data_IF_417630926758
#
_entry.id   IF_417630926758
#
_cell.length_a   1.000
_cell.length_b   1.000
_cell.length_c   1.000
_cell.angle_alpha   90.00
_cell.angle_beta   90.00
_cell.angle_gamma   90.00
#
_symmetry.space_group_name_H-M   'P 1'
#
loop_
_entity.id
_entity.type
_entity.pdbx_description
1 polymer ?
#
# COMPACT_ATOMS: atom_id res chain seq x y z
N UNK A 1 -0.30 6.25 -3.41
CA UNK A 1 -0.44 6.25 -4.68
C UNK A 1 -1.27 7.73 -5.17
N UNK A 2 -2.49 7.78 -4.35
CA UNK A 2 -3.03 9.21 -4.50
C UNK A 2 -2.42 10.47 -4.60
N UNK A 3 -1.50 10.38 -3.67
CA UNK A 3 -0.70 11.92 -3.60
C UNK A 3 0.59 12.04 -4.88
N UNK A 4 1.18 10.37 -5.01
CA UNK A 4 2.17 10.56 -5.82
C UNK A 4 1.60 10.24 -7.00
N UNK A 5 0.24 10.18 -7.44
CA UNK A 5 -0.51 10.37 -8.39
C UNK A 5 -0.34 8.69 -9.71
N UNK A 6 0.22 7.94 -9.06
CA UNK A 6 0.52 6.21 -9.62
C UNK A 6 -0.32 5.84 -9.73
N UNK A 7 -0.87 5.41 -10.77
CA UNK A 7 -1.26 4.06 -11.55
C UNK A 7 -1.21 2.70 -10.39
N UNK A 8 -2.51 2.28 -10.12
CA UNK A 8 -2.37 0.84 -9.30
C UNK A 8 -1.65 0.25 -10.52
N UNK A 9 -2.14 -0.15 -11.78
CA UNK A 9 -1.39 -0.84 -12.39
C UNK A 9 0.25 -0.92 -12.88
N UNK A 10 0.54 -0.16 -12.48
CA UNK A 10 2.07 0.60 -12.21
C UNK A 10 2.71 -0.20 -11.18
N UNK A 11 2.06 0.17 -10.25
CA UNK A 11 2.70 -0.06 -8.95
C UNK A 11 2.52 -1.99 -8.86
N UNK A 12 1.41 -2.48 -9.34
CA UNK A 12 1.09 -3.98 -9.65
C UNK A 12 2.48 -4.47 -10.21
N UNK A 13 2.63 -4.37 -11.56
CA UNK A 13 3.75 -4.37 -12.16
C UNK A 13 4.95 -4.58 -11.85
N UNK A 14 5.39 -2.96 -10.92
CA UNK A 14 6.64 -2.79 -10.87
C UNK A 14 6.96 -3.71 -9.23
N UNK A 15 6.23 -3.76 -8.38
CA UNK A 15 6.32 -4.11 -7.03
C UNK A 15 5.98 -6.00 -7.35
N UNK A 16 5.03 -6.72 -8.12
CA UNK A 16 4.70 -7.89 -8.20
C UNK A 16 3.81 -8.11 -7.40
N UNK A 17 2.81 -6.72 -6.46
CA UNK A 17 2.10 -7.52 -5.81
C UNK A 17 0.50 -7.48 -6.42
N UNK A 18 0.03 -8.35 -5.65
CA UNK A 18 -1.70 -8.74 -6.72
C UNK A 18 -2.40 -7.16 -6.73
N UNK A 19 -2.50 -7.15 -7.78
CA UNK A 19 -3.38 -5.62 -8.23
C UNK A 19 -4.61 -5.61 -6.95
N UNK A 20 -5.74 -6.81 -6.83
CA UNK A 20 -6.91 -6.41 -5.53
C UNK A 20 -6.19 -6.06 -4.38
N UNK A 21 -4.89 -6.61 -3.86
CA UNK A 21 -4.28 -6.03 -2.80
C UNK A 21 -4.11 -4.78 -2.82
N UNK A 22 -3.27 -3.99 -3.65
CA UNK A 22 -2.90 -2.95 -4.47
C UNK A 22 -4.21 -1.68 -3.94
N UNK A 23 -5.07 -2.58 -5.26
CA UNK A 23 -7.10 -2.01 -5.17
C UNK A 23 -7.56 -1.43 -3.80
N UNK A 24 -7.67 -2.76 -2.95
CA UNK A 24 -8.12 -2.64 -1.35
C UNK A 24 -7.33 -1.75 -0.36
N UNK A 25 -6.35 -1.87 -0.38
CA UNK A 25 -5.08 -0.74 0.26
C UNK A 25 -5.22 0.68 -0.10
N UNK A 26 -5.44 1.22 -1.45
CA UNK A 26 -5.36 2.04 -1.73
C UNK A 26 -6.53 2.81 -1.82
N UNK A 27 -7.88 2.12 -1.10
CA UNK A 27 -9.03 2.58 -0.92
C UNK A 27 -9.54 2.21 0.47
N UNK A 28 -8.22 1.80 1.61
CA UNK A 28 -8.12 1.76 2.45
C UNK A 28 -9.78 0.85 3.23
N UNK A 29 -9.59 -0.41 2.13
CA UNK A 29 -10.37 -1.70 2.30
C UNK A 29 -9.86 -2.83 2.71
N UNK A 30 -8.43 -2.91 3.36
CA UNK A 30 -7.70 -3.72 3.34
C UNK A 30 -8.20 -4.52 4.70
N UNK A 31 -8.87 -4.96 5.54
CA UNK A 31 -8.71 -5.89 6.82
C UNK A 31 -7.52 -6.49 7.24
N UNK A 32 -6.45 -7.02 6.40
CA UNK A 32 -5.50 -7.63 6.25
C UNK A 32 -4.32 -7.54 5.05
N UNK A 33 -3.05 -7.34 5.70
CA UNK A 33 -1.93 -7.26 4.56
C UNK A 33 -0.57 -8.27 5.05
N UNK A 34 -0.06 -8.72 4.24
CA UNK A 34 1.29 -9.28 4.56
C UNK A 34 2.11 -8.56 4.48
N UNK A 35 2.74 -9.03 5.48
CA UNK A 35 4.77 -7.93 5.87
C UNK A 35 5.41 -8.00 4.78
N UNK A 36 5.37 -9.02 3.81
CA UNK A 36 6.04 -8.89 2.89
C UNK A 36 5.37 -7.57 1.76
N UNK A 37 4.21 -7.62 1.60
CA UNK A 37 3.38 -6.30 0.67
C UNK A 37 3.86 -4.77 1.30
N UNK A 38 3.80 -4.95 2.52
CA UNK A 38 3.93 -4.15 3.21
C UNK A 38 5.58 -2.98 3.20
N UNK A 39 6.63 -4.36 3.41
CA UNK A 39 7.80 -3.83 2.63
C UNK A 39 8.26 -3.54 1.45
N UNK A 40 7.53 -4.12 0.19
CA UNK A 40 7.33 -3.87 -0.73
C UNK A 40 7.05 -2.54 -1.30
N UNK A 41 5.45 -2.51 -0.68
CA UNK A 41 5.21 -0.83 -0.62
C UNK A 41 6.23 0.07 0.14
N UNK A 42 6.64 -0.07 1.20
CA UNK A 42 7.25 1.16 2.02
C UNK A 42 8.24 1.05 0.89
N UNK A 43 9.42 0.85 0.36
CA UNK A 43 10.50 0.33 -0.64
C UNK A 43 10.09 0.82 -2.00
N UNK A 44 9.34 0.57 -2.48
CA UNK A 44 8.78 1.12 -3.90
C UNK A 44 8.46 2.53 -4.14
N UNK A 45 7.70 3.09 -3.21
CA UNK A 45 7.28 4.23 -2.72
C UNK A 45 8.14 5.03 -2.02
N UNK A 46 9.26 4.60 -1.79
CA UNK A 46 10.15 5.39 -0.59
C UNK A 46 9.89 5.73 0.92
N UNK A 47 9.02 5.33 1.35
CA UNK A 47 8.65 6.31 2.26
C UNK A 47 8.89 4.85 3.62
N UNK A 48 8.53 5.61 4.89
CA UNK A 48 8.55 4.90 6.04
C UNK A 48 7.06 4.36 6.23
N UNK A 49 6.75 3.09 7.53
CA UNK A 49 5.64 2.14 7.29
C UNK A 49 4.50 3.52 8.02
N UNK A 50 5.03 4.06 8.85
CA UNK A 50 4.26 5.52 9.28
C UNK A 50 3.67 6.22 8.32
N UNK A 51 3.90 6.54 6.91
CA UNK A 51 3.90 7.03 6.15
C UNK A 51 2.69 6.29 5.42
N UNK A 52 2.98 5.30 5.29
CA UNK A 52 1.46 4.16 4.82
C UNK A 52 0.19 3.76 5.56
N UNK A 53 1.23 3.68 7.07
CA UNK A 53 -0.36 3.29 8.11
C UNK A 53 -0.34 3.91 8.91
N UNK A 54 -1.38 4.29 9.69
CA UNK A 54 -1.66 5.36 10.69
C UNK A 54 -2.56 4.53 11.92
N UNK A 55 -2.13 4.24 13.21
CA UNK A 55 -2.73 3.92 14.38
C UNK A 55 -4.31 4.26 14.33
N UNK A 56 -5.73 3.30 14.01
CA UNK A 56 -6.68 4.27 14.77
C UNK A 56 -6.99 3.74 15.88
N UNK A 57 -6.91 5.41 16.79
CA UNK A 57 -7.78 5.36 18.23
C UNK A 57 -9.19 5.14 18.03
N UNK A 58 -8.92 3.91 18.50
CA UNK A 58 -10.45 3.30 19.27
C UNK A 58 -11.18 4.40 20.64
N UNK A 59 -11.55 5.11 20.76
CA UNK A 59 -12.60 5.76 21.32
C UNK A 59 -13.64 4.88 22.09
#
# INVERSE_FOLDING_TARGET
MGEKRLKISIVSRDTGINRGTITRLYYDEAERVELDVIGKLCLYLDVQIDELFEVERLE
#
